data_IF_536358001687
#
_entry.id   IF_536358001687
#
_cell.length_a   1.000
_cell.length_b   1.000
_cell.length_c   1.000
_cell.angle_alpha   90.00
_cell.angle_beta   90.00
_cell.angle_gamma   90.00
#
_symmetry.space_group_name_H-M   'P 1'
#
loop_
_entity.id
_entity.type
_entity.pdbx_description
1 polymer ?
#
# COMPACT_ATOMS: atom_id res chain seq x y z
N UNK A 1 0.31 -11.00 -41.74
CA UNK A 1 0.60 -10.39 -41.23
C UNK A 1 1.03 -10.86 -39.96
N UNK A 2 1.33 -11.43 -38.80
CA UNK A 2 1.63 -11.90 -37.88
C UNK A 2 0.93 -10.66 -36.62
N UNK A 3 -0.35 -11.29 -35.84
CA UNK A 3 -0.48 -10.47 -35.07
C UNK A 3 0.21 -10.89 -33.94
N UNK A 4 1.07 -10.08 -33.56
CA UNK A 4 1.96 -10.42 -32.00
C UNK A 4 0.94 -9.75 -31.00
N UNK A 5 0.17 -10.84 -30.44
CA UNK A 5 -0.41 -10.89 -28.84
C UNK A 5 0.48 -10.60 -27.99
N UNK A 6 0.71 -9.54 -27.81
CA UNK A 6 1.59 -9.15 -26.61
C UNK A 6 0.42 -9.82 -25.55
N UNK A 7 0.54 -11.23 -25.02
CA UNK A 7 0.36 -11.34 -23.81
C UNK A 7 0.88 -10.74 -22.97
N UNK A 8 0.59 -9.47 -21.93
CA UNK A 8 1.23 -8.89 -20.68
C UNK A 8 1.63 -9.90 -20.02
N UNK A 9 2.80 -9.89 -19.61
CA UNK A 9 3.42 -11.26 -18.37
C UNK A 9 2.47 -10.89 -16.64
N UNK A 10 1.98 -12.33 -16.88
CA UNK A 10 0.65 -12.04 -15.52
C UNK A 10 2.07 -11.62 -14.42
N UNK A 11 1.39 -10.46 -13.68
CA UNK A 11 2.63 -10.08 -12.68
C UNK A 11 2.54 -10.95 -11.62
N UNK A 12 4.34 -11.38 -10.85
CA UNK A 12 4.21 -12.05 -10.01
C UNK A 12 5.48 -11.50 -9.01
N UNK A 13 4.81 -11.87 -8.08
CA UNK A 13 5.56 -11.72 -6.57
C UNK A 13 6.12 -12.30 -5.37
N UNK A 14 6.64 -12.25 -4.40
CA UNK A 14 7.20 -13.04 -3.08
C UNK A 14 5.95 -12.00 -2.32
N UNK A 15 5.63 -12.42 -1.30
CA UNK A 15 5.12 -11.98 -0.28
C UNK A 15 5.60 -12.44 0.97
N UNK A 16 6.41 -12.55 1.90
CA UNK A 16 6.17 -12.55 2.93
C UNK A 16 5.08 -12.00 4.15
N UNK A 17 4.72 -13.09 4.95
CA UNK A 17 3.58 -12.56 5.86
C UNK A 17 3.82 -13.48 7.19
N UNK A 18 3.24 -12.79 8.30
CA UNK A 18 3.59 -13.59 9.49
C UNK A 18 2.66 -14.59 9.80
N UNK A 19 3.41 -15.29 10.95
CA UNK A 19 3.08 -17.02 10.61
C UNK A 19 1.73 -16.36 11.73
N UNK A 20 1.28 -15.20 11.96
CA UNK A 20 -0.05 -15.09 12.85
C UNK A 20 -1.16 -15.20 11.76
N UNK A 21 -0.74 -14.63 10.37
CA UNK A 21 -1.68 -15.08 9.69
C UNK A 21 -1.79 -15.83 8.49
N UNK A 22 -1.56 -16.91 9.10
CA UNK A 22 -1.51 -18.21 8.44
C UNK A 22 -2.75 -18.82 8.45
N UNK A 23 -3.76 -18.45 9.32
CA UNK A 23 -5.00 -19.07 8.90
C UNK A 23 -5.92 -18.09 8.35
N UNK A 24 -5.54 -16.88 8.22
CA UNK A 24 -6.44 -15.90 8.15
C UNK A 24 -7.21 -15.49 6.66
N UNK A 25 -8.38 -15.17 6.20
CA UNK A 25 -8.35 -15.27 5.13
C UNK A 25 -7.88 -14.80 3.94
N UNK A 26 -7.12 -13.18 4.36
CA UNK A 26 -6.17 -12.39 3.20
C UNK A 26 -4.98 -13.52 2.69
N UNK A 27 -4.87 -14.42 3.86
CA UNK A 27 -3.57 -15.10 3.37
C UNK A 27 -4.51 -16.13 2.33
N UNK A 28 -5.07 -16.92 2.56
CA UNK A 28 -5.82 -17.71 1.68
C UNK A 28 -5.67 -17.33 0.16
N UNK A 29 -6.41 -15.98 0.36
CA UNK A 29 -6.91 -15.13 -1.02
C UNK A 29 -5.82 -15.15 -1.38
N UNK A 30 -4.85 -14.34 -1.29
CA UNK A 30 -3.65 -14.49 -1.77
C UNK A 30 -2.60 -15.33 -2.43
N UNK A 31 -3.09 -16.65 -1.69
CA UNK A 31 -2.44 -18.09 -2.12
C UNK A 31 -3.03 -18.51 -3.34
N UNK A 32 -4.85 -17.85 -3.42
CA UNK A 32 -4.76 -18.32 -4.78
C UNK A 32 -4.85 -17.46 -5.96
N UNK A 33 -3.91 -16.54 -5.81
CA UNK A 33 -3.22 -15.88 -6.58
C UNK A 33 -1.85 -16.63 -7.10
N UNK A 34 -1.31 -16.12 -8.44
CA UNK A 34 0.10 -16.54 -8.98
C UNK A 34 0.90 -15.97 -8.62
N UNK A 35 1.06 -15.46 -7.00
CA UNK A 35 2.20 -15.00 -5.97
C UNK A 35 2.55 -16.08 -5.15
N UNK A 36 3.86 -16.22 -4.55
CA UNK A 36 4.88 -16.80 -3.61
C UNK A 36 4.53 -16.37 -2.13
N UNK A 37 3.86 -17.03 -1.47
CA UNK A 37 4.02 -16.67 0.19
C UNK A 37 5.08 -17.16 0.79
N UNK A 38 5.79 -16.83 1.60
CA UNK A 38 6.20 -17.20 2.76
C UNK A 38 5.68 -16.70 4.11
N UNK A 39 5.67 -17.62 4.80
CA UNK A 39 5.19 -17.41 6.43
C UNK A 39 6.58 -17.45 7.33
N UNK A 40 7.13 -16.30 8.17
CA UNK A 40 7.77 -15.70 9.02
C UNK A 40 7.21 -15.68 9.95
N UNK A 41 7.99 -15.95 11.33
CA UNK A 41 8.30 -15.61 12.86
C UNK A 41 8.85 -14.10 12.90
N UNK A 42 9.84 -13.78 12.06
CA UNK A 42 10.64 -12.83 12.25
C UNK A 42 10.23 -11.54 11.64
N UNK A 43 8.95 -11.56 11.54
CA UNK A 43 8.57 -10.47 10.93
C UNK A 43 7.01 -9.92 11.98
N UNK A 44 7.02 -8.47 11.98
CA UNK A 44 6.09 -8.23 12.65
C UNK A 44 4.32 -8.57 12.57
N UNK A 45 3.80 -8.74 13.98
CA UNK A 45 2.44 -9.67 13.81
C UNK A 45 1.51 -8.96 12.93
N UNK A 46 0.78 -9.29 12.40
CA UNK A 46 -0.08 -9.27 11.47
C UNK A 46 0.31 -8.27 9.84
N UNK A 47 1.55 -8.44 9.83
CA UNK A 47 2.58 -8.03 8.71
C UNK A 47 2.44 -8.95 7.07
N UNK A 48 2.97 -8.22 6.57
CA UNK A 48 2.96 -8.32 4.56
C UNK A 48 3.75 -7.92 4.23
N UNK A 49 4.68 -8.14 3.70
CA UNK A 49 6.03 -7.62 3.13
C UNK A 49 6.48 -8.06 1.69
N UNK A 50 6.36 -7.12 0.98
CA UNK A 50 6.57 -7.48 -0.73
C UNK A 50 7.90 -6.86 -0.77
N UNK A 51 9.10 -7.99 -0.82
CA UNK A 51 10.21 -6.84 -0.86
C UNK A 51 10.45 -6.83 -2.21
N UNK A 52 10.27 -7.08 -2.99
CA UNK A 52 10.37 -6.39 -4.82
C UNK A 52 9.98 -4.93 -4.97
N UNK A 53 8.90 -4.55 -4.36
CA UNK A 53 8.38 -3.45 -4.44
C UNK A 53 8.99 -2.41 -2.73
N UNK A 54 9.41 -2.98 -1.91
CA UNK A 54 9.80 -2.37 -0.84
C UNK A 54 8.65 -1.79 -0.09
N UNK A 55 7.82 -2.57 -0.03
CA UNK A 55 6.55 -2.19 0.72
C UNK A 55 6.15 -2.97 1.74
N UNK A 56 5.08 -2.54 3.15
CA UNK A 56 5.17 -3.54 4.16
C UNK A 56 3.87 -3.03 4.10
N UNK A 57 3.14 -3.81 4.46
CA UNK A 57 1.26 -3.65 5.14
C UNK A 57 1.70 -4.14 6.68
N UNK A 58 0.71 -3.72 7.42
CA UNK A 58 0.18 -3.92 9.16
C UNK A 58 -0.92 -4.23 9.46
N UNK A 59 -1.45 -5.52 8.78
CA UNK A 59 -2.86 -5.34 9.73
C UNK A 59 -3.18 -5.31 10.93
N UNK A 60 -3.96 -4.13 10.91
CA UNK A 60 -4.54 -4.16 12.67
C UNK A 60 -6.11 -4.98 12.56
N UNK A 61 -5.97 -5.85 14.17
CA UNK A 61 -6.56 -6.79 14.13
C UNK A 61 -8.79 -5.73 14.12
N UNK A 62 -9.55 -6.33 13.62
CA UNK A 62 -10.74 -5.34 14.30
C UNK A 62 -11.04 -6.02 15.75
N UNK A 63 -10.71 -7.06 16.12
CA UNK A 63 -10.74 -7.27 17.27
C UNK A 63 -9.91 -6.55 18.67
N UNK A 64 -8.60 -6.02 18.17
CA UNK A 64 -7.63 -5.39 19.33
C UNK A 64 -8.67 -4.21 19.73
N UNK A 65 -8.76 -4.00 20.88
CA UNK A 65 -9.10 -2.90 21.58
C UNK A 65 -8.81 -1.88 21.48
N UNK A 66 -9.05 -0.80 20.58
CA UNK A 66 -8.76 0.68 20.00
C UNK A 66 -8.76 1.58 20.83
N UNK A 67 -9.84 1.36 22.06
CA UNK A 67 -9.84 2.17 23.56
C UNK A 67 -8.52 2.19 24.38
N UNK A 68 -7.99 1.65 23.83
CA UNK A 68 -6.31 1.44 24.56
C UNK A 68 -5.19 1.28 23.73
N UNK A 69 -5.35 2.01 22.85
CA UNK A 69 -4.45 2.00 21.99
C UNK A 69 -2.99 2.32 22.68
N UNK A 70 -2.64 3.31 23.68
CA UNK A 70 -1.55 3.24 24.62
C UNK A 70 -1.31 2.14 25.73
N UNK A 71 -2.30 1.63 26.14
CA UNK A 71 -1.97 0.51 26.75
C UNK A 71 -1.60 -0.89 26.07
N UNK A 72 -2.13 -1.42 24.74
CA UNK A 72 -2.29 -2.39 24.45
C UNK A 72 -0.98 -2.80 24.06
N UNK A 73 0.04 -2.10 23.69
CA UNK A 73 1.58 -1.51 23.14
C UNK A 73 1.41 -1.75 21.34
N UNK A 74 0.24 -1.38 20.71
CA UNK A 74 -0.34 -0.96 19.59
C UNK A 74 0.32 0.03 18.82
N UNK A 75 0.62 1.16 19.48
CA UNK A 75 1.85 2.23 18.83
C UNK A 75 2.36 1.97 19.08
N UNK A 76 3.77 1.13 19.71
CA UNK A 76 4.80 0.94 19.89
C UNK A 76 5.40 -0.36 18.92
N UNK A 77 3.98 -1.27 18.17
CA UNK A 77 4.28 -2.14 17.31
C UNK A 77 3.82 -1.53 16.47
N UNK A 78 3.40 -0.34 15.84
CA UNK A 78 3.00 0.29 14.60
C UNK A 78 4.40 1.23 14.57
N UNK A 79 5.20 1.90 15.61
CA UNK A 79 6.41 2.21 16.04
C UNK A 79 7.88 1.53 15.17
N UNK A 80 7.56 0.69 15.61
CA UNK A 80 8.71 -0.68 15.38
C UNK A 80 8.38 -0.97 14.11
N UNK A 81 7.75 -1.12 13.11
CA UNK A 81 7.58 -1.57 12.09
C UNK A 81 7.46 -0.10 10.94
N UNK A 82 7.03 1.00 11.49
CA UNK A 82 7.17 2.57 10.85
C UNK A 82 8.89 2.48 10.51
N UNK A 83 9.93 2.08 11.90
CA UNK A 83 11.25 2.71 11.72
C UNK A 83 12.43 1.59 10.95
N UNK A 84 11.48 0.13 10.80
CA UNK A 84 12.16 -1.08 9.88
C UNK A 84 11.45 -1.08 8.12
N UNK A 85 10.79 -0.22 8.06
CA UNK A 85 9.80 -0.24 6.65
C UNK A 85 9.77 0.98 5.88
N UNK A 86 10.51 1.29 4.38
CA UNK A 86 10.43 3.18 4.55
C UNK A 86 9.41 3.22 3.44
N UNK A 87 8.33 2.23 3.26
CA UNK A 87 7.44 2.31 2.50
C UNK A 87 6.15 1.59 3.25
N UNK A 88 5.83 2.22 4.51
CA UNK A 88 4.53 1.25 5.38
C UNK A 88 3.38 1.74 5.32
N UNK A 89 2.66 0.93 5.20
CA UNK A 89 1.25 0.79 4.84
C UNK A 89 0.33 0.53 6.14
N UNK A 90 -0.73 1.03 7.38
CA UNK A 90 -1.07 0.30 8.14
C UNK A 90 -2.82 0.08 7.20
N UNK A 91 -3.29 -1.20 7.66
CA UNK A 91 -4.37 -1.38 6.97
C UNK A 91 -5.33 -1.24 8.12
N UNK A 92 -6.14 -0.24 8.02
CA UNK A 92 -7.49 0.07 9.35
C UNK A 92 -8.49 -0.87 8.96
N UNK A 93 -8.85 -1.90 9.16
CA UNK A 93 -10.35 -2.47 9.06
C UNK A 93 -11.40 -1.97 9.44
N UNK A 94 -12.07 -0.88 8.62
CA UNK A 94 -13.14 -0.37 9.21
C UNK A 94 -14.64 -0.77 7.96
N UNK A 95 -15.28 -1.53 8.53
CA UNK A 95 -15.90 -1.93 7.22
C UNK A 95 -17.28 -1.06 7.16
N UNK A 96 -17.36 0.46 8.44
CA UNK A 96 -18.22 1.05 8.40
C UNK A 96 -18.02 2.42 8.79
N UNK A 97 -17.38 3.52 8.14
CA UNK A 97 -16.99 4.94 9.09
C UNK A 97 -17.90 5.53 10.19
N UNK A 98 -18.26 4.80 10.90
CA UNK A 98 -18.32 4.81 12.18
C UNK A 98 -18.10 6.01 12.90
N UNK A 99 -18.66 6.79 13.83
CA UNK A 99 -17.71 7.86 14.39
C UNK A 99 -16.41 7.22 15.13
N UNK A 100 -16.49 5.82 15.58
CA UNK A 100 -15.46 5.23 16.69
C UNK A 100 -14.16 4.88 15.84
N UNK A 101 -14.61 4.65 14.05
CA UNK A 101 -13.53 4.22 13.64
C UNK A 101 -12.49 5.76 12.54
N UNK A 102 -13.65 6.96 12.74
CA UNK A 102 -13.16 7.72 12.11
C UNK A 102 -12.11 8.81 13.49
N UNK A 103 -12.32 8.34 14.89
CA UNK A 103 -11.86 8.52 15.92
C UNK A 103 -10.03 7.96 15.77
N UNK A 104 -10.49 6.91 15.53
CA UNK A 104 -9.12 6.18 15.54
C UNK A 104 -8.22 6.42 14.48
N UNK A 105 -8.58 6.86 13.05
CA UNK A 105 -7.82 7.29 12.18
C UNK A 105 -7.57 8.88 12.30
N UNK A 106 -8.52 9.94 13.11
CA UNK A 106 -7.52 10.79 13.73
C UNK A 106 -6.61 10.89 14.58
N UNK A 107 -6.63 10.12 15.68
CA UNK A 107 -5.61 9.76 16.74
C UNK A 107 -4.15 8.79 15.69
N UNK A 108 -4.34 7.93 15.01
CA UNK A 108 -3.11 7.41 14.00
C UNK A 108 -2.53 8.63 13.21
N UNK A 109 -3.73 8.98 12.75
CA UNK A 109 -2.93 10.31 11.75
C UNK A 109 -2.25 11.64 12.34
N UNK A 110 -2.97 11.82 13.44
CA UNK A 110 -2.15 12.85 14.21
C UNK A 110 -0.65 12.15 14.68
N UNK A 111 -0.72 11.22 15.41
CA UNK A 111 0.95 10.64 16.21
C UNK A 111 1.40 10.14 15.18
N UNK A 112 1.45 9.53 13.69
CA UNK A 112 1.99 9.00 12.81
C UNK A 112 2.54 10.76 11.59
N UNK A 113 1.66 11.60 12.03
CA UNK A 113 1.70 12.70 10.97
C UNK A 113 3.19 13.19 10.56
N UNK A 114 3.42 13.42 9.79
CA UNK A 114 4.77 13.45 9.29
C UNK A 114 6.21 12.04 9.13
N UNK A 115 5.05 10.80 9.47
CA UNK A 115 5.98 9.89 9.35
C UNK A 115 5.63 9.16 8.01
N UNK A 116 7.00 7.99 7.70
CA UNK A 116 6.41 7.00 6.22
C UNK A 116 5.25 6.42 6.82
N UNK A 117 4.23 5.99 7.50
CA UNK A 117 3.14 5.70 7.43
C UNK A 117 2.27 6.07 6.83
N UNK A 118 1.42 5.63 5.77
CA UNK A 118 0.04 5.69 5.41
C UNK A 118 -0.73 4.39 5.77
N UNK A 119 -1.98 5.47 6.11
CA UNK A 119 -2.95 4.25 6.52
C UNK A 119 -4.33 4.17 5.06
N UNK A 120 -4.48 2.61 5.12
CA UNK A 120 -5.11 2.47 4.27
C UNK A 120 -6.67 1.86 4.75
N UNK A 121 -7.57 2.85 4.92
CA UNK A 121 -9.29 1.68 5.42
C UNK A 121 -9.57 1.16 4.14
N UNK A 122 -9.79 0.13 4.71
CA UNK A 122 -10.19 -1.02 4.21
C UNK A 122 -11.76 -1.94 4.69
N UNK A 123 -12.88 -2.44 3.88
CA UNK A 123 -13.95 -3.21 4.36
C UNK A 123 -14.10 -4.24 4.38
N UNK A 124 -13.35 -4.93 4.01
CA UNK A 124 -12.86 -6.11 3.76
C UNK A 124 -11.60 -6.84 3.44
N UNK A 125 -11.77 -8.57 3.17
CA UNK A 125 -10.59 -8.94 2.97
C UNK A 125 -10.09 -9.14 1.46
N UNK A 126 -11.17 -8.80 0.37
CA UNK A 126 -10.91 -8.84 -0.92
C UNK A 126 -10.62 -6.98 -1.39
N UNK A 127 -10.92 -6.12 -0.73
CA UNK A 127 -10.39 -4.77 -0.58
C UNK A 127 -8.74 -4.40 0.05
N UNK A 128 -8.76 -5.39 1.11
CA UNK A 128 -7.16 -5.48 1.73
C UNK A 128 -6.68 -6.42 0.60
N UNK A 129 -7.10 -7.26 -0.03
CA UNK A 129 -5.76 -8.07 -1.62
C UNK A 129 -5.37 -7.31 -2.31
N UNK A 130 -6.66 -6.58 -2.70
CA UNK A 130 -6.66 -5.74 -3.89
C UNK A 130 -5.93 -4.08 -3.95
N UNK A 131 -5.84 -3.63 -2.51
CA UNK A 131 -5.02 -2.23 -2.24
C UNK A 131 -3.52 -3.18 -2.52
N UNK A 132 -3.42 -3.89 -1.41
CA UNK A 132 -2.00 -4.24 -1.27
C UNK A 132 -1.42 -4.50 -2.06
N UNK A 133 -2.02 -5.61 -2.97
CA UNK A 133 -1.71 -5.85 -4.55
C UNK A 133 -1.45 -4.93 -5.64
N UNK A 134 -2.20 -4.02 -5.47
CA UNK A 134 -2.27 -2.28 -6.50
C UNK A 134 -0.86 -1.68 -6.26
N UNK A 135 -1.00 -1.12 -4.81
CA UNK A 135 -0.09 -0.66 -4.06
C UNK A 135 1.36 -1.25 -4.86
N UNK A 136 1.87 -2.74 -4.20
CA UNK A 136 2.78 -3.10 -4.50
C UNK A 136 3.18 -3.49 -5.74
N UNK A 137 2.19 -3.53 -6.59
CA UNK A 137 2.65 -3.34 -8.61
C UNK A 137 2.85 -2.74 -8.83
N UNK A 138 2.02 -1.06 -8.16
CA UNK A 138 1.81 -0.09 -8.72
C UNK A 138 3.76 0.36 -8.29
N UNK A 139 4.40 0.24 -7.34
CA UNK A 139 5.75 0.52 -6.64
C UNK A 139 6.76 -0.14 -7.07
N UNK A 140 6.59 -1.38 -7.31
CA UNK A 140 7.74 -2.46 -8.65
C UNK A 140 8.29 -1.78 -9.57
N UNK A 141 9.59 -2.28 -9.67
CA UNK A 141 9.87 -2.41 -11.24
C UNK A 141 9.53 -3.12 -11.96
N UNK A 142 9.32 -2.71 -13.30
CA UNK A 142 9.08 -1.94 -13.85
C UNK A 142 8.09 -0.82 -14.07
N UNK A 143 7.22 -0.74 -12.99
CA UNK A 143 5.85 -0.57 -13.46
C UNK A 143 5.93 1.03 -12.94
N UNK A 144 6.89 1.11 -11.49
CA UNK A 144 7.08 2.16 -11.20
C UNK A 144 7.97 3.46 -12.20
N UNK A 145 8.66 2.61 -13.33
CA UNK A 145 9.37 3.65 -13.87
C UNK A 145 8.48 3.95 -15.66
N UNK A 146 7.52 2.83 -15.80
CA UNK A 146 6.46 3.14 -16.92
C UNK A 146 5.69 3.93 -16.41
N UNK A 147 4.90 4.27 -15.03
CA UNK A 147 4.33 4.98 -14.78
C UNK A 147 5.31 6.47 -14.61
N UNK A 148 6.38 6.58 -14.00
CA UNK A 148 7.41 8.02 -14.01
C UNK A 148 7.37 8.24 -15.70
N UNK A 149 7.39 7.19 -16.58
CA UNK A 149 7.72 7.78 -18.22
C UNK A 149 6.40 8.45 -18.71
N UNK A 150 5.71 7.88 -18.50
CA UNK A 150 4.02 8.85 -18.44
C UNK A 150 3.72 10.05 -17.98
N UNK A 151 4.25 9.93 -16.85
CA UNK A 151 4.07 11.06 -16.22
C UNK A 151 4.94 11.94 -16.36
N UNK A 152 6.25 12.03 -17.15
CA UNK A 152 7.21 12.77 -17.38
C UNK A 152 7.07 13.24 -18.71
N UNK A 153 6.20 12.30 -19.56
CA UNK A 153 5.65 12.72 -20.67
C UNK A 153 4.41 13.46 -20.77
N UNK A 154 3.77 13.25 -19.65
CA UNK A 154 2.23 14.09 -19.90
C UNK A 154 2.57 15.56 -19.21
N UNK A 155 3.69 15.55 -18.58
CA UNK A 155 3.96 16.66 -17.60
C UNK A 155 5.05 17.61 -19.09
N UNK A 156 5.57 17.00 -20.06
CA UNK A 156 6.12 17.82 -21.21
C UNK A 156 4.95 18.23 -21.73
N UNK A 157 4.13 17.39 -22.59
CA UNK A 157 2.48 17.49 -22.85
C UNK A 157 1.89 19.19 -22.47
N UNK A 158 2.09 18.64 -21.67
CA UNK A 158 1.41 20.11 -20.14
C UNK A 158 1.97 21.36 -20.86
N UNK A 159 3.60 21.18 -20.67
CA UNK A 159 3.64 22.50 -20.42
C UNK A 159 4.36 22.92 -22.14
N UNK A 160 4.49 21.84 -22.90
CA UNK A 160 4.88 22.60 -24.67
C UNK A 160 3.55 22.63 -25.21
N UNK A 161 2.01 22.98 -24.40
CA UNK A 161 0.98 22.81 -25.17
C UNK A 161 0.12 24.06 -24.22
N UNK A 162 1.17 24.80 -23.41
CA UNK A 162 0.60 25.94 -22.29
C UNK A 162 0.37 26.87 -23.33
N UNK A 163 -0.88 27.83 -22.81
CA UNK A 163 -1.21 28.90 -22.97
C UNK A 163 -0.50 30.14 -23.05
N UNK A 164 0.31 30.10 -21.92
CA UNK A 164 1.10 31.08 -21.16
C UNK A 164 2.53 30.96 -22.05
N UNK A 165 2.61 30.17 -23.13
CA UNK A 165 3.83 30.36 -24.19
C UNK A 165 3.37 31.18 -25.19
N UNK A 166 2.06 31.54 -25.78
CA UNK A 166 1.60 32.10 -26.63
C UNK A 166 1.31 33.57 -26.00
N UNK A 167 0.87 33.44 -24.44
CA UNK A 167 0.96 35.10 -23.87
C UNK A 167 2.12 36.06 -23.79
N UNK A 168 3.71 34.70 -23.80
CA UNK A 168 4.85 35.15 -23.77
C UNK A 168 5.65 35.77 -24.98
N UNK A 169 4.88 35.21 -25.62
CA UNK A 169 5.47 35.45 -27.68
C UNK A 169 4.99 36.64 -27.89
N UNK A 170 3.45 37.45 -27.44
CA UNK A 170 2.78 38.72 -27.03
C UNK A 170 3.82 40.21 -26.64
N UNK A 171 4.97 39.54 -25.72
CA UNK A 171 5.46 40.66 -24.76
C UNK A 171 6.87 40.46 -25.00
N UNK A 172 7.52 39.64 -25.64
CA UNK A 172 8.71 40.20 -26.20
C UNK A 172 8.76 39.93 -27.03
#
# INVERSE_FOLDING_TARGET
>A
MATHTETTPQWKTTIIVSTSLQSHDTSRMLSAQPHRIRFSDGVESGAFIFPLSGTAFLLLDPQDPLEHCEESGLIERIKTFVQVHRNSFLLLYAPFNGKKELEILSVLQDRFSGSNLRILPVRNNAEIVKGMLTIAKATSKPHVDSIRDRMSLARAHIIENSPVWEMLRDIL
#
